data_IF_233274387871
#
_entry.id   IF_233274387871
#
_cell.length_a   1.000
_cell.length_b   1.000
_cell.length_c   1.000
_cell.angle_alpha   90.00
_cell.angle_beta   90.00
_cell.angle_gamma   90.00
#
_symmetry.space_group_name_H-M   'P 1'
#
loop_
_entity.id
_entity.type
_entity.pdbx_description
1 polymer ?
#
# COMPACT_ATOMS: atom_id res chain seq x y z
N UNK A 1 -5.47 9.30 -20.23
CA UNK A 1 -4.32 8.82 -19.97
C UNK A 1 -3.95 10.21 -20.42
N UNK A 2 -2.48 10.75 -20.99
CA UNK A 2 -2.00 11.75 -21.60
C UNK A 2 -1.55 11.03 -23.23
N UNK A 3 -1.10 11.78 -23.78
CA UNK A 3 -0.83 11.63 -25.03
C UNK A 3 -0.04 10.56 -25.50
N UNK A 4 1.06 10.21 -24.72
CA UNK A 4 2.28 9.68 -24.23
C UNK A 4 2.15 8.32 -23.86
N UNK A 5 0.78 7.61 -23.21
CA UNK A 5 -0.05 6.53 -22.54
C UNK A 5 0.28 6.72 -21.48
N UNK A 6 1.38 8.03 -20.32
CA UNK A 6 1.06 8.37 -19.38
C UNK A 6 -0.04 8.34 -18.53
N UNK A 7 0.07 7.67 -17.35
CA UNK A 7 -1.08 8.31 -16.41
C UNK A 7 -1.53 10.01 -16.09
N UNK A 8 -2.90 10.33 -15.86
CA UNK A 8 -2.55 11.65 -15.68
C UNK A 8 -2.44 12.21 -14.73
N UNK A 9 -1.85 11.54 -13.49
CA UNK A 9 -1.57 11.27 -12.19
C UNK A 9 0.02 11.40 -11.70
N UNK A 10 0.45 11.17 -13.04
CA UNK A 10 2.04 11.08 -12.69
C UNK A 10 2.84 11.98 -13.29
N UNK A 11 3.42 12.56 -11.90
CA UNK A 11 4.61 13.81 -11.38
C UNK A 11 5.64 13.39 -11.14
N UNK A 12 6.53 14.04 -11.74
CA UNK A 12 8.26 14.31 -11.40
C UNK A 12 8.13 15.64 -10.97
N UNK A 13 9.16 14.94 -9.39
CA UNK A 13 9.49 15.95 -8.52
C UNK A 13 11.23 16.74 -9.15
N UNK A 14 11.50 17.56 -8.45
CA UNK A 14 12.71 18.73 -8.32
C UNK A 14 14.17 17.73 -8.64
N UNK A 15 14.13 16.53 -8.04
CA UNK A 15 14.99 15.59 -8.41
C UNK A 15 15.07 15.06 -9.86
N UNK A 16 13.96 14.60 -10.33
CA UNK A 16 13.67 13.68 -11.66
C UNK A 16 13.06 12.61 -11.18
N UNK A 17 12.47 11.87 -9.69
CA UNK A 17 11.61 11.25 -9.75
C UNK A 17 10.18 10.93 -10.28
N UNK A 18 9.90 10.02 -10.65
CA UNK A 18 8.74 9.93 -10.85
C UNK A 18 7.45 9.23 -10.17
N UNK A 19 6.30 9.83 -9.31
CA UNK A 19 5.81 9.24 -8.74
C UNK A 19 3.76 9.45 -9.16
N UNK A 20 3.03 9.32 -8.12
CA UNK A 20 1.40 9.15 -8.15
C UNK A 20 1.43 10.67 -7.37
N UNK A 21 1.06 11.85 -8.26
CA UNK A 21 0.30 12.85 -7.61
C UNK A 21 -0.66 13.00 -6.60
N UNK A 22 -1.50 11.79 -6.63
CA UNK A 22 -2.95 11.30 -5.89
C UNK A 22 -2.42 10.05 -4.95
N UNK A 23 -0.99 9.83 -4.87
CA UNK A 23 -1.08 9.10 -3.84
C UNK A 23 -0.95 9.11 -2.26
N UNK A 24 -1.85 10.46 -1.76
CA UNK A 24 -1.79 10.87 -0.59
C UNK A 24 -3.40 10.63 -0.57
N UNK A 25 -3.95 10.73 -1.18
CA UNK A 25 -5.49 10.41 -2.02
C UNK A 25 -5.82 8.80 -1.93
N UNK A 26 -5.20 8.03 -1.74
CA UNK A 26 -4.88 6.32 -1.62
C UNK A 26 -6.55 6.23 -0.51
N UNK A 27 -7.50 5.12 -0.63
CA UNK A 27 -8.44 4.81 -0.07
C UNK A 27 -7.85 4.34 1.01
N UNK A 28 -9.05 3.96 1.87
CA UNK A 28 -8.17 3.15 2.92
C UNK A 28 -8.08 1.67 3.49
N UNK A 29 -8.69 1.62 1.74
CA UNK A 29 -7.87 -0.21 1.59
C UNK A 29 -6.66 -0.20 1.41
N UNK A 30 -6.21 0.66 0.27
CA UNK A 30 -4.80 0.74 -0.16
C UNK A 30 -4.08 1.18 1.37
N UNK A 31 -4.54 1.62 2.17
CA UNK A 31 -3.78 2.79 3.32
C UNK A 31 -3.44 1.56 4.31
N UNK A 32 -4.23 0.17 4.28
CA UNK A 32 -4.53 -0.54 5.57
C UNK A 32 -3.71 -1.78 4.92
N UNK A 33 -3.24 -2.20 3.91
CA UNK A 33 -2.41 -2.57 3.13
C UNK A 33 -1.08 -2.85 3.72
N UNK A 34 -0.33 -4.31 4.01
CA UNK A 34 -0.92 -5.76 4.22
C UNK A 34 -1.45 -6.34 5.16
N UNK A 35 -1.83 -5.40 6.35
CA UNK A 35 -2.65 -5.77 7.42
C UNK A 35 -4.11 -6.06 7.16
N UNK A 36 -4.90 -6.12 6.17
CA UNK A 36 -5.41 -6.42 5.95
C UNK A 36 -6.41 -7.61 6.81
N UNK A 37 -7.69 -7.92 7.53
CA UNK A 37 -8.09 -9.23 8.75
C UNK A 37 -7.65 -10.53 7.86
N UNK A 38 -8.23 -10.66 6.45
CA UNK A 38 -7.71 -11.46 5.86
C UNK A 38 -6.37 -12.03 5.53
N UNK A 39 -5.47 -11.20 5.53
CA UNK A 39 -3.97 -11.32 5.50
C UNK A 39 -3.70 -11.96 6.87
N UNK A 40 -4.32 -11.63 8.11
CA UNK A 40 -3.57 -11.99 8.89
C UNK A 40 -4.55 -13.10 9.59
N UNK A 41 -5.08 -13.85 9.10
CA UNK A 41 -6.14 -14.42 9.60
C UNK A 41 -5.46 -16.12 9.48
N UNK A 42 -3.85 -16.48 9.26
CA UNK A 42 -3.05 -17.48 9.22
C UNK A 42 -1.74 -17.22 8.30
N UNK A 43 -0.21 -17.63 9.26
CA UNK A 43 0.73 -17.50 8.22
C UNK A 43 0.53 -18.21 6.76
N UNK A 44 -0.27 -18.58 6.78
CA UNK A 44 -0.79 -19.17 4.54
C UNK A 44 -1.18 -18.18 4.04
N UNK A 45 -2.70 -17.17 4.82
CA UNK A 45 -2.94 -16.25 4.20
C UNK A 45 -2.06 -15.23 3.92
N UNK A 46 -0.84 -15.09 4.76
CA UNK A 46 0.54 -13.86 4.69
C UNK A 46 1.11 -14.13 3.50
N UNK A 47 1.38 -15.47 4.06
CA UNK A 47 2.41 -16.13 1.97
C UNK A 47 1.47 -15.98 1.17
N UNK A 48 0.32 -16.10 1.16
CA UNK A 48 -0.25 -15.99 -0.52
C UNK A 48 -0.57 -14.62 -0.94
N UNK A 49 -0.79 -13.90 0.58
CA UNK A 49 -0.86 -12.29 -0.08
C UNK A 49 0.53 -11.54 -0.72
N UNK A 50 1.91 -12.27 -0.07
CA UNK A 50 2.79 -11.76 -0.74
C UNK A 50 3.47 -12.33 -2.22
N UNK A 51 2.58 -13.74 -2.57
CA UNK A 51 3.15 -13.69 -3.55
C UNK A 51 2.68 -12.50 -4.99
N UNK A 52 1.78 -12.24 -5.15
CA UNK A 52 1.97 -11.22 -5.72
C UNK A 52 2.22 -9.57 -5.61
N UNK A 53 2.76 -9.30 -4.07
CA UNK A 53 2.86 -8.03 -3.71
C UNK A 53 4.61 -8.44 -3.31
N UNK A 54 5.77 -7.55 -4.29
CA UNK A 54 7.10 -7.58 -4.31
C UNK A 54 7.49 -6.19 -2.78
N UNK A 55 6.50 -5.57 -2.53
CA UNK A 55 6.87 -5.11 -1.22
C UNK A 55 6.40 -5.26 -0.21
N UNK A 56 5.66 -6.99 0.16
CA UNK A 56 5.36 -7.51 1.03
C UNK A 56 6.63 -8.03 1.84
N UNK A 57 7.03 -8.06 3.18
CA UNK A 57 8.05 -8.50 3.71
C UNK A 57 9.37 -7.53 3.23
N UNK A 58 9.05 -6.85 2.67
CA UNK A 58 10.11 -5.98 2.37
C UNK A 58 10.04 -4.45 3.03
N UNK A 59 9.73 -4.47 3.97
CA UNK A 59 9.79 -2.66 4.38
C UNK A 59 9.50 -2.88 5.83
N UNK A 60 9.40 -1.81 6.78
CA UNK A 60 9.81 -1.57 8.19
C UNK A 60 8.53 -2.53 9.00
N UNK A 61 9.20 -2.79 9.60
CA UNK A 61 8.83 -3.68 11.04
C UNK A 61 7.54 -3.03 11.92
N UNK A 62 6.74 -3.27 11.89
CA UNK A 62 5.49 -2.86 13.12
C UNK A 62 5.27 -4.18 13.90
N UNK A 63 5.27 -3.56 15.39
CA UNK A 63 4.79 -3.83 16.47
C UNK A 63 2.69 -4.17 16.74
N UNK A 64 2.85 -5.34 17.32
CA UNK A 64 1.41 -5.73 17.53
C UNK A 64 0.59 -4.70 17.32
N UNK A 65 0.28 -3.83 18.20
CA UNK A 65 -0.50 -2.24 18.75
C UNK A 65 -0.54 -1.63 17.27
N UNK A 66 0.40 -1.48 16.55
CA UNK A 66 0.42 -0.06 15.53
C UNK A 66 -0.17 -1.18 14.24
N UNK A 67 -0.13 -2.76 13.95
CA UNK A 67 -0.92 -3.67 13.33
C UNK A 67 -2.21 -3.53 13.53
N UNK A 68 -2.29 -3.65 14.60
CA UNK A 68 -3.80 -3.74 15.03
C UNK A 68 -4.59 -2.34 14.64
N UNK A 69 -3.94 -1.15 14.95
CA UNK A 69 -4.33 0.21 14.71
C UNK A 69 -4.75 0.41 13.15
N UNK A 70 -3.74 0.26 12.21
CA UNK A 70 -4.37 0.00 10.37
C UNK A 70 -4.81 -0.48 10.47
N UNK A 71 -5.12 -2.22 10.93
CA UNK A 71 -6.44 -2.80 10.83
C UNK A 71 -7.36 -2.60 10.64
N UNK A 72 -8.00 -1.97 12.27
CA UNK A 72 -9.20 -1.46 12.55
C UNK A 72 -9.44 0.12 12.17
N UNK A 73 -8.64 0.62 11.22
CA UNK A 73 -8.99 2.28 10.78
C UNK A 73 -10.30 1.61 9.93
N UNK A 74 -11.42 2.62 9.70
CA UNK A 74 -12.79 2.59 9.67
C UNK A 74 -12.92 4.45 8.79
N UNK A 75 -12.02 5.27 8.89
CA UNK A 75 -12.35 6.32 7.90
C UNK A 75 -10.99 6.82 7.56
N UNK A 76 -10.65 7.65 6.87
CA UNK A 76 -9.57 8.01 6.54
C UNK A 76 -8.77 8.86 7.22
#
# INVERSE_FOLDING_TARGET
ERANGDCVFLTTDSNGHRGCGIYPVRPLQCRTWPFWSRNLKSPAHWRQAGENCPGMNNGREYDFERIEQIRLQKSW
#
